data_IF_490806713511
#
_entry.id   IF_490806713511
#
_cell.length_a   1.000
_cell.length_b   1.000
_cell.length_c   1.000
_cell.angle_alpha   90.00
_cell.angle_beta   90.00
_cell.angle_gamma   90.00
#
_symmetry.space_group_name_H-M   'P 1'
#
loop_
_entity.id
_entity.type
_entity.pdbx_description
1 polymer ?
#
# COMPACT_ATOMS: atom_id res chain seq x y z
N UNK A 1 -5.05 -10.37 -11.04
CA UNK A 1 -5.92 -9.20 -10.52
C UNK A 1 -4.90 -8.08 -10.80
N UNK A 2 -4.97 -7.42 -11.90
CA UNK A 2 -4.15 -6.47 -12.39
C UNK A 2 -4.69 -5.11 -11.89
N UNK A 3 -3.71 -4.92 -10.39
CA UNK A 3 -3.92 -3.60 -9.87
C UNK A 3 -3.76 -2.59 -10.40
N UNK A 4 -4.10 -1.69 -11.50
CA UNK A 4 -3.84 -0.53 -11.71
C UNK A 4 -3.79 0.64 -10.93
N UNK A 5 -2.32 0.92 -10.18
CA UNK A 5 -1.90 2.05 -9.08
C UNK A 5 -2.66 3.26 -10.04
N UNK A 6 -4.12 3.61 -9.67
CA UNK A 6 -4.66 4.29 -9.98
C UNK A 6 -4.01 5.89 -10.02
N UNK A 7 -3.81 6.61 -10.76
CA UNK A 7 -2.72 7.61 -10.68
C UNK A 7 -3.60 8.97 -10.88
N UNK A 8 -3.39 10.25 -11.07
CA UNK A 8 -3.72 11.58 -11.22
C UNK A 8 -2.71 12.55 -10.74
N UNK A 9 -1.59 12.25 -10.91
CA UNK A 9 -0.46 13.44 -10.01
C UNK A 9 0.35 14.10 -11.29
N UNK A 10 0.00 15.29 -11.78
CA UNK A 10 0.66 15.70 -12.92
C UNK A 10 2.34 15.88 -12.72
N UNK A 11 2.55 15.55 -13.88
CA UNK A 11 4.18 15.16 -13.36
C UNK A 11 4.93 16.79 -12.85
N UNK A 12 4.32 17.63 -13.41
CA UNK A 12 4.59 19.02 -13.15
C UNK A 12 4.35 19.57 -11.58
N UNK A 13 3.88 18.51 -10.51
CA UNK A 13 4.28 19.10 -9.34
C UNK A 13 5.20 17.87 -8.57
N UNK A 14 5.54 16.83 -9.63
CA UNK A 14 6.41 16.03 -8.40
C UNK A 14 7.50 16.39 -7.27
N UNK A 15 8.28 17.62 -7.84
CA UNK A 15 9.21 18.23 -6.89
C UNK A 15 8.67 19.16 -5.88
N UNK A 16 7.19 19.24 -5.70
CA UNK A 16 6.72 20.12 -4.56
C UNK A 16 5.58 19.20 -3.64
N UNK A 17 6.05 17.45 -3.95
CA UNK A 17 5.12 16.87 -3.05
C UNK A 17 6.40 16.42 -1.92
N UNK A 18 5.58 16.44 -0.67
CA UNK A 18 7.20 16.51 0.45
C UNK A 18 6.74 14.65 0.26
N UNK A 19 6.14 13.92 0.44
CA UNK A 19 6.64 12.84 -0.04
C UNK A 19 7.85 12.22 -0.96
N UNK A 20 7.75 12.90 -2.20
CA UNK A 20 8.89 12.12 -2.85
C UNK A 20 10.07 13.48 -2.41
N UNK A 21 10.09 14.45 -1.88
CA UNK A 21 11.08 14.85 -1.08
C UNK A 21 12.30 14.34 -0.25
N UNK A 22 11.14 13.77 0.61
CA UNK A 22 11.45 12.82 2.07
C UNK A 22 11.97 11.46 1.49
N UNK A 23 10.96 10.89 0.23
CA UNK A 23 12.35 9.65 -0.44
C UNK A 23 13.63 10.03 -0.80
N UNK A 24 13.14 10.97 -1.78
CA UNK A 24 15.17 11.78 -2.44
C UNK A 24 15.63 11.57 -1.23
N UNK A 25 15.37 12.32 -0.06
CA UNK A 25 16.28 12.20 0.91
C UNK A 25 17.09 10.93 1.51
N UNK A 26 15.73 9.98 1.99
CA UNK A 26 16.82 8.84 2.94
C UNK A 26 17.35 7.92 1.61
N UNK A 27 16.91 8.54 -0.05
CA UNK A 27 17.81 7.32 -0.97
C UNK A 27 18.85 7.48 -1.23
N UNK A 28 19.73 8.87 -0.40
CA UNK A 28 21.26 9.31 -0.73
C UNK A 28 21.86 8.72 0.53
N UNK A 29 21.31 8.41 1.05
CA UNK A 29 21.65 7.66 2.67
C UNK A 29 21.63 6.38 2.35
N UNK A 30 21.27 5.26 1.41
CA UNK A 30 21.10 3.84 1.05
C UNK A 30 21.74 3.55 -0.17
N UNK A 31 22.13 4.63 -1.13
CA UNK A 31 23.43 4.33 -2.14
C UNK A 31 24.71 5.16 -2.15
N UNK A 32 25.10 4.29 -1.10
CA UNK A 32 26.82 4.65 -0.83
C UNK A 32 27.12 3.29 0.04
N UNK A 33 27.41 2.08 -1.16
CA UNK A 33 28.60 1.00 -1.19
C UNK A 33 29.56 1.10 -1.45
N UNK A 34 30.91 1.93 -0.82
CA UNK A 34 32.25 1.86 -0.79
C UNK A 34 32.70 1.91 -0.25
N UNK A 35 32.65 2.39 1.21
CA UNK A 35 32.97 3.24 2.13
C UNK A 35 32.29 2.78 3.31
N UNK A 36 31.73 1.64 3.92
CA UNK A 36 31.15 1.54 5.23
C UNK A 36 32.64 2.27 6.26
N UNK A 37 32.19 3.96 6.90
CA UNK A 37 33.53 3.62 7.57
C UNK A 37 33.03 2.66 9.16
N UNK A 38 34.33 1.83 8.93
CA UNK A 38 33.96 1.11 10.32
C UNK A 38 33.01 1.18 11.40
N UNK A 39 32.45 0.46 11.98
CA UNK A 39 31.37 1.17 13.09
C UNK A 39 32.41 1.35 14.59
N UNK A 40 33.46 2.40 14.03
CA UNK A 40 34.46 2.72 15.27
C UNK A 40 33.30 3.27 16.63
N UNK A 41 33.43 1.84 17.53
CA UNK A 41 32.63 2.06 18.77
C UNK A 41 33.36 2.86 19.48
N UNK A 42 32.99 4.21 18.95
CA UNK A 42 33.46 4.79 20.12
C UNK A 42 32.63 4.49 21.29
N UNK A 43 33.60 4.78 22.42
CA UNK A 43 33.43 4.40 24.03
C UNK A 43 31.91 5.48 24.42
N UNK A 44 31.05 5.14 24.58
CA UNK A 44 30.01 5.62 24.98
C UNK A 44 30.62 6.86 26.70
N UNK A 45 31.00 8.31 25.92
CA UNK A 45 31.64 9.21 26.66
C UNK A 45 30.21 9.79 27.43
N UNK A 46 30.39 9.22 29.09
CA UNK A 46 29.34 9.90 30.08
C UNK A 46 29.40 11.18 29.61
N UNK A 47 28.03 11.71 29.24
CA UNK A 47 27.71 12.93 29.22
C UNK A 47 28.02 14.17 30.38
N UNK A 48 29.02 14.52 31.24
CA UNK A 48 28.95 15.77 32.12
C UNK A 48 29.54 17.04 31.64
N UNK A 49 29.18 17.24 29.83
CA UNK A 49 29.50 18.75 30.09
C UNK A 49 28.45 19.21 29.59
N UNK A 50 28.30 21.03 28.93
CA UNK A 50 27.78 21.85 28.84
C UNK A 50 26.72 21.66 27.46
N UNK A 51 26.86 20.82 26.94
CA UNK A 51 26.61 20.40 25.50
C UNK A 51 26.26 18.83 25.07
N UNK A 52 25.77 18.52 26.21
CA UNK A 52 25.42 16.65 25.98
C UNK A 52 24.23 16.93 25.32
N UNK A 53 24.22 15.95 24.16
CA UNK A 53 23.29 15.59 23.22
C UNK A 53 21.79 14.76 24.12
N UNK A 54 20.56 16.02 23.96
CA UNK A 54 19.81 15.51 24.50
C UNK A 54 19.26 13.97 24.77
N UNK A 55 18.55 13.35 26.01
CA UNK A 55 18.17 11.90 25.68
C UNK A 55 16.51 12.00 25.16
N UNK A 56 16.18 11.61 24.09
CA UNK A 56 15.02 11.16 23.44
C UNK A 56 14.18 10.35 23.78
N UNK A 57 12.44 10.68 23.92
CA UNK A 57 11.71 9.81 24.30
C UNK A 57 10.93 9.55 22.95
N UNK A 58 10.89 8.36 22.27
CA UNK A 58 10.08 7.87 21.33
C UNK A 58 8.67 7.24 21.90
N UNK A 59 7.55 7.22 21.41
CA UNK A 59 6.30 6.74 21.84
C UNK A 59 5.94 5.98 20.80
N UNK A 60 5.73 4.78 20.73
CA UNK A 60 5.28 3.57 19.65
C UNK A 60 6.54 2.84 19.23
N UNK A 61 6.49 1.75 19.37
CA UNK A 61 7.50 0.49 18.65
C UNK A 61 7.10 0.70 16.78
N UNK A 62 6.22 1.33 16.52
CA UNK A 62 5.58 0.79 15.06
C UNK A 62 7.22 1.18 14.15
N UNK A 63 6.58 1.25 12.46
CA UNK A 63 7.51 1.21 11.65
C UNK A 63 8.07 3.05 11.77
N UNK A 64 7.10 4.03 12.34
CA UNK A 64 7.87 5.53 12.23
C UNK A 64 8.83 5.45 13.20
N UNK A 65 8.24 4.84 14.39
CA UNK A 65 8.82 5.11 15.99
C UNK A 65 9.97 4.52 15.53
N UNK A 66 10.47 3.27 14.62
CA UNK A 66 11.66 2.74 14.94
C UNK A 66 12.70 3.11 13.64
N UNK A 67 11.93 3.88 12.98
CA UNK A 67 12.81 4.41 12.09
C UNK A 67 13.01 5.83 12.70
N UNK A 68 12.67 6.43 13.07
CA UNK A 68 12.63 7.82 13.89
C UNK A 68 14.12 7.51 14.96
N UNK A 69 13.77 6.49 15.60
CA UNK A 69 15.14 6.09 16.48
C UNK A 69 16.24 5.84 15.92
N UNK A 70 16.18 4.67 14.44
CA UNK A 70 17.04 4.30 14.23
C UNK A 70 18.09 5.81 13.22
N UNK A 71 17.31 6.83 12.96
CA UNK A 71 17.94 7.90 12.71
C UNK A 71 18.82 8.53 13.77
N UNK A 72 17.82 8.69 14.90
CA UNK A 72 18.62 9.38 15.97
C UNK A 72 19.60 8.95 16.50
N UNK A 73 19.57 7.54 16.51
CA UNK A 73 20.74 6.91 16.92
C UNK A 73 22.01 7.04 15.67
N UNK A 74 21.93 6.87 14.76
CA UNK A 74 23.06 7.66 13.76
C UNK A 74 23.19 8.87 14.26
N UNK A 75 22.77 9.85 14.34
CA UNK A 75 23.25 10.99 14.92
C UNK A 75 23.53 11.02 15.99
N UNK A 76 23.76 9.83 16.98
CA UNK A 76 24.52 9.98 18.25
C UNK A 76 23.73 10.52 19.32
N UNK A 77 22.74 10.34 19.40
CA UNK A 77 21.34 10.90 20.40
C UNK A 77 21.04 9.61 21.33
N UNK A 78 21.23 9.78 22.70
CA UNK A 78 20.64 8.81 23.13
C UNK A 78 19.18 8.04 23.27
N UNK A 79 18.75 7.41 23.11
CA UNK A 79 17.01 6.96 22.92
C UNK A 79 16.08 5.90 24.00
N UNK A 80 15.32 6.61 23.76
CA UNK A 80 14.10 5.17 24.66
C UNK A 80 12.85 5.50 23.65
N UNK A 81 12.53 3.99 23.45
CA UNK A 81 11.01 3.62 22.98
C UNK A 81 10.17 3.44 24.15
N UNK A 82 8.75 3.66 23.77
CA UNK A 82 8.03 3.49 24.82
C UNK A 82 6.45 2.88 23.95
N UNK A 83 6.69 1.55 23.93
CA UNK A 83 5.70 0.83 23.31
C UNK A 83 4.50 0.39 24.37
N UNK A 84 3.17 0.98 24.26
CA UNK A 84 1.85 0.13 25.06
C UNK A 84 1.92 -1.50 24.67
N UNK A 85 2.48 -1.62 23.12
CA UNK A 85 1.95 -3.73 23.33
C UNK A 85 3.15 -4.30 24.15
N UNK A 86 2.70 -5.69 23.98
CA UNK A 86 3.94 -6.27 24.69
C UNK A 86 5.12 -7.15 23.12
N UNK A 87 4.85 -6.33 22.50
CA UNK A 87 5.39 -7.01 20.43
C UNK A 87 5.74 -5.39 19.53
N UNK A 88 7.12 -5.13 19.02
CA UNK A 88 7.25 -4.05 18.13
C UNK A 88 6.19 -4.30 16.76
N UNK A 89 6.76 -3.68 16.03
CA UNK A 89 5.47 -3.18 14.84
C UNK A 89 4.68 -2.29 14.50
N UNK A 90 4.04 -2.49 15.42
CA UNK A 90 2.63 -1.63 15.51
C UNK A 90 1.96 -2.33 15.12
N UNK A 91 0.97 -1.81 13.73
CA UNK A 91 0.10 -2.45 12.62
C UNK A 91 0.96 -3.53 11.73
N UNK A 92 1.70 -3.43 11.49
CA UNK A 92 2.61 -4.51 11.23
C UNK A 92 3.42 -5.58 12.30
N UNK A 93 2.21 -6.24 12.11
CA UNK A 93 2.21 -7.73 12.99
C UNK A 93 2.06 -9.14 11.98
N UNK A 94 2.66 -9.85 12.59
CA UNK A 94 2.09 -11.41 12.26
C UNK A 94 1.62 -12.33 13.18
N UNK A 95 0.91 -12.68 12.78
CA UNK A 95 0.29 -14.28 13.97
C UNK A 95 0.30 -15.13 13.46
N UNK A 96 0.72 -16.37 14.05
CA UNK A 96 0.99 -18.09 13.90
C UNK A 96 -0.65 -18.19 14.56
N UNK A 97 -1.30 -19.15 13.49
CA UNK A 97 -2.20 -19.94 13.92
C UNK A 97 -2.15 -20.93 14.38
N UNK A 98 -3.53 -21.51 14.56
CA UNK A 98 -3.21 -22.98 15.55
C UNK A 98 -2.67 -24.07 14.55
N UNK A 99 -3.23 -23.90 13.22
CA UNK A 99 -2.35 -24.64 12.24
C UNK A 99 -0.71 -24.56 11.79
N UNK A 100 -0.93 -23.85 12.34
CA UNK A 100 1.57 -23.43 12.30
C UNK A 100 1.38 -21.95 10.76
N UNK A 101 0.49 -21.81 10.45
CA UNK A 101 0.17 -21.31 9.44
C UNK A 101 0.83 -19.46 9.72
N UNK A 102 1.48 -18.82 9.14
CA UNK A 102 1.73 -17.36 9.76
C UNK A 102 1.07 -16.56 8.83
N UNK A 103 -0.04 -15.57 9.69
CA UNK A 103 -0.31 -14.36 8.56
C UNK A 103 -0.17 -13.18 9.04
N UNK A 104 -0.03 -12.58 7.90
CA UNK A 104 -0.05 -11.07 8.65
C UNK A 104 -1.52 -10.43 9.12
N UNK A 105 -2.11 -9.88 9.78
CA UNK A 105 -2.67 -9.48 10.99
C UNK A 105 -2.66 -7.94 10.60
N UNK A 106 -2.08 -6.96 9.70
CA UNK A 106 -1.88 -6.23 9.37
C UNK A 106 -1.86 -5.63 7.79
N UNK A 107 -0.55 -4.65 7.46
CA UNK A 107 -0.08 -4.82 6.42
C UNK A 107 -0.01 -5.89 5.58
N UNK A 108 -0.20 -6.26 4.04
CA UNK A 108 0.52 -7.43 3.78
C UNK A 108 0.45 -7.30 1.99
N UNK A 109 0.44 -6.14 1.73
CA UNK A 109 0.43 -5.21 0.75
C UNK A 109 1.92 -4.25 0.16
N UNK A 110 2.67 -4.47 -0.59
CA UNK A 110 3.42 -3.33 -1.37
C UNK A 110 3.11 -2.86 -2.34
N UNK A 111 2.93 -1.80 -2.46
CA UNK A 111 2.05 -0.96 -3.41
C UNK A 111 3.60 -0.66 -4.24
N UNK A 112 3.48 -0.02 -5.30
CA UNK A 112 4.89 0.86 -6.25
C UNK A 112 5.75 -0.01 -6.22
N UNK A 113 6.18 -0.32 -7.16
CA UNK A 113 7.08 -0.81 -7.47
C UNK A 113 8.50 0.24 -7.99
N UNK A 114 8.09 1.13 -8.02
CA UNK A 114 9.41 2.11 -9.08
C UNK A 114 9.39 3.20 -7.77
N UNK A 115 10.80 3.30 -7.23
CA UNK A 115 11.20 4.15 -6.24
C UNK A 115 10.67 4.05 -4.83
N UNK A 116 10.46 2.82 -4.23
CA UNK A 116 9.63 2.34 -2.87
C UNK A 116 10.69 2.14 -2.59
N UNK A 117 11.16 2.82 -0.83
CA UNK A 117 11.94 2.21 -0.69
C UNK A 117 12.15 1.24 0.35
N UNK A 118 11.08 0.47 0.71
CA UNK A 118 10.44 -0.94 1.14
C UNK A 118 11.05 -2.13 0.67
N UNK A 119 11.54 -1.72 -0.93
CA UNK A 119 12.42 -2.65 -1.77
C UNK A 119 13.54 -2.99 -1.24
N UNK A 120 14.35 -1.90 -0.62
CA UNK A 120 15.74 -2.03 -0.27
C UNK A 120 15.77 -2.79 1.06
N UNK A 121 14.64 -2.71 2.08
CA UNK A 121 14.21 -4.11 2.95
C UNK A 121 14.05 -4.96 2.78
N UNK A 122 12.98 -5.77 2.00
CA UNK A 122 12.98 -6.21 1.84
C UNK A 122 13.99 -7.43 1.14
N UNK A 123 15.10 -6.81 0.22
CA UNK A 123 16.50 -7.39 -0.73
C UNK A 123 17.26 -7.22 1.12
N UNK A 124 17.58 -6.62 1.91
CA UNK A 124 18.12 -6.45 2.77
C UNK A 124 17.76 -7.87 4.16
N UNK A 125 16.82 -7.69 3.98
CA UNK A 125 15.84 -9.03 5.03
C UNK A 125 15.81 -10.03 4.27
N UNK A 126 15.96 -10.24 3.14
CA UNK A 126 15.35 -11.54 2.50
C UNK A 126 14.21 -11.88 2.57
N UNK A 127 13.08 -10.99 2.61
CA UNK A 127 11.37 -10.94 2.77
C UNK A 127 11.08 -11.69 1.28
N UNK A 128 10.37 -12.67 1.86
CA UNK A 128 9.61 -13.34 0.57
C UNK A 128 8.41 -12.94 -0.19
N UNK A 129 8.98 -12.40 -1.06
CA UNK A 129 7.39 -11.08 -1.92
C UNK A 129 6.65 -12.28 -2.89
N UNK A 130 5.34 -12.61 -3.18
CA UNK A 130 4.73 -12.68 -4.11
C UNK A 130 4.84 -11.77 -5.12
N UNK A 131 4.68 -11.74 -6.04
CA UNK A 131 3.40 -11.02 -7.69
C UNK A 131 2.24 -11.40 -7.35
N UNK A 132 1.72 -10.89 -8.35
CA UNK A 132 0.15 -11.50 -8.88
C UNK A 132 0.35 -13.22 -9.13
N UNK A 133 -0.86 -13.52 -8.43
CA UNK A 133 -0.91 -14.64 -8.19
C UNK A 133 -0.61 -15.70 -9.92
N UNK A 134 -0.03 -16.24 -9.93
CA UNK A 134 0.05 -16.82 -11.20
C UNK A 134 -0.41 -18.51 -11.60
N UNK A 135 -1.02 -18.84 -12.39
CA UNK A 135 -1.31 -19.86 -12.50
C UNK A 135 0.22 -21.08 -12.64
N UNK A 136 0.01 -22.44 -12.71
CA UNK A 136 0.85 -22.83 -13.59
C UNK A 136 1.10 -23.12 -15.10
N UNK A 137 0.43 -22.30 -15.77
CA UNK A 137 0.69 -21.99 -17.31
C UNK A 137 1.59 -20.14 -16.99
N UNK A 138 1.54 -19.64 -16.36
CA UNK A 138 2.65 -18.18 -16.04
C UNK A 138 0.75 -17.35 -16.68
N UNK A 139 -0.28 -17.64 -16.39
CA UNK A 139 -1.37 -16.78 -16.79
C UNK A 139 -1.79 -16.49 -15.22
N UNK A 140 -1.48 -15.06 -15.14
CA UNK A 140 -2.35 -14.22 -14.12
C UNK A 140 -3.70 -14.71 -13.69
N UNK A 141 -3.76 -14.97 -12.22
CA UNK A 141 -4.94 -15.77 -11.68
C UNK A 141 -6.25 -14.58 -11.54
N UNK A 142 -7.29 -14.53 -12.19
CA UNK A 142 -8.10 -13.63 -12.21
C UNK A 142 -9.02 -14.31 -10.96
N UNK A 143 -9.61 -12.77 -10.16
CA UNK A 143 -10.00 -13.38 -9.11
C UNK A 143 -11.71 -13.94 -9.41
N UNK A 144 -12.39 -15.05 -8.80
CA UNK A 144 -13.55 -15.32 -9.08
C UNK A 144 -14.24 -14.67 -8.40
N UNK A 145 -15.39 -14.09 -9.02
CA UNK A 145 -16.71 -13.25 -8.30
C UNK A 145 -17.79 -14.64 -8.06
N UNK A 146 -18.19 -14.33 -6.98
CA UNK A 146 -19.79 -14.83 -6.58
C UNK A 146 -20.28 -13.77 -6.08
N UNK A 147 -22.02 -14.20 -6.69
CA UNK A 147 -22.87 -13.76 -6.19
C UNK A 147 -23.37 -14.22 -4.81
N UNK A 148 -24.05 -13.02 -4.07
CA UNK A 148 -24.80 -13.40 -2.80
C UNK A 148 -25.45 -14.81 -2.45
N UNK A 149 -25.88 -15.65 -3.60
CA UNK A 149 -26.06 -16.92 -3.28
C UNK A 149 -25.67 -17.86 -3.24
N UNK A 150 -23.90 -17.36 -3.66
CA UNK A 150 -22.96 -18.25 -3.51
C UNK A 150 -22.61 -18.74 -4.95
N UNK A 151 -23.32 -18.43 -6.03
CA UNK A 151 -23.18 -18.99 -7.52
C UNK A 151 -21.72 -17.83 -8.11
N UNK A 152 -20.79 -18.47 -9.04
CA UNK A 152 -19.62 -17.94 -9.27
C UNK A 152 -20.23 -17.55 -10.86
N UNK A 153 -20.03 -16.66 -10.85
CA UNK A 153 -20.30 -15.54 -12.19
C UNK A 153 -19.68 -16.28 -13.34
N UNK A 154 -19.90 -15.96 -14.40
CA UNK A 154 -18.86 -16.07 -15.88
C UNK A 154 -17.32 -15.00 -15.81
N UNK A 155 -16.26 -15.67 -15.85
CA UNK A 155 -15.18 -15.53 -15.82
C UNK A 155 -15.38 -14.34 -16.12
N UNK A 156 -15.18 -14.17 -17.86
CA UNK A 156 -15.53 -12.53 -18.37
C UNK A 156 -16.27 -11.71 -18.35
N UNK A 157 -17.46 -11.54 -17.41
CA UNK A 157 -18.63 -10.82 -16.62
C UNK A 157 -18.38 -10.34 -15.21
N UNK A 158 -17.68 -11.24 -14.41
CA UNK A 158 -17.06 -11.55 -13.73
C UNK A 158 -16.27 -10.71 -13.52
N UNK A 159 -14.92 -10.63 -14.36
CA UNK A 159 -13.73 -9.25 -14.24
C UNK A 159 -14.14 -8.11 -15.36
N UNK A 160 -15.04 -8.33 -16.12
CA UNK A 160 -15.56 -6.70 -16.59
C UNK A 160 -16.51 -5.95 -15.53
N UNK A 161 -17.15 -6.55 -14.67
CA UNK A 161 -17.91 -5.72 -13.38
C UNK A 161 -16.73 -5.30 -12.36
N UNK A 162 -15.75 -6.41 -12.48
CA UNK A 162 -14.46 -5.58 -11.08
C UNK A 162 -13.96 -4.77 -12.23
N UNK A 163 -13.75 -4.71 -13.51
CA UNK A 163 -13.01 -3.66 -14.23
C UNK A 163 -13.34 -2.30 -14.04
N UNK A 164 -14.60 -2.32 -14.36
CA UNK A 164 -15.97 -1.40 -14.06
C UNK A 164 -16.06 -0.48 -13.35
N UNK A 165 -15.82 -1.69 -11.73
CA UNK A 165 -15.73 -0.56 -10.58
C UNK A 165 -14.76 -0.11 -10.53
N UNK A 166 -13.59 -0.74 -10.62
CA UNK A 166 -12.08 0.23 -10.77
C UNK A 166 -12.22 1.47 -11.45
N UNK A 167 -12.66 1.06 -12.97
CA UNK A 167 -12.59 2.27 -13.58
C UNK A 167 -13.90 3.73 -12.89
N UNK A 168 -14.36 3.53 -12.17
CA UNK A 168 -15.29 4.28 -11.56
C UNK A 168 -14.59 5.30 -10.55
N UNK A 169 -13.72 4.23 -9.65
CA UNK A 169 -12.70 4.89 -8.61
C UNK A 169 -11.79 5.62 -9.15
N UNK A 170 -11.33 5.20 -10.65
CA UNK A 170 -10.36 6.20 -11.21
C UNK A 170 -10.77 7.21 -11.41
N UNK A 171 -12.06 7.49 -11.97
CA UNK A 171 -12.82 8.60 -12.32
C UNK A 171 -13.29 9.01 -11.27
N UNK A 172 -13.45 8.94 -10.03
CA UNK A 172 -13.72 9.29 -8.91
C UNK A 172 -12.32 10.01 -8.61
N UNK A 173 -10.98 9.27 -8.50
CA UNK A 173 -10.13 10.12 -8.21
C UNK A 173 -9.61 11.37 -9.21
N UNK A 174 -9.96 11.08 -10.15
CA UNK A 174 -9.64 12.31 -10.86
C UNK A 174 -10.52 13.03 -10.95
N UNK A 175 -11.77 13.32 -10.40
CA UNK A 175 -12.78 14.17 -10.21
C UNK A 175 -12.35 14.54 -9.01
N UNK A 176 -11.76 13.72 -8.03
CA UNK A 176 -12.04 14.70 -6.87
C UNK A 176 -10.62 15.80 -6.73
N UNK A 177 -9.60 15.20 -7.23
CA UNK A 177 -8.40 15.95 -7.81
C UNK A 177 -8.51 17.23 -8.43
N UNK A 178 -9.36 17.67 -9.26
CA UNK A 178 -9.83 18.40 -10.37
C UNK A 178 -10.58 19.43 -9.74
N UNK A 179 -11.49 19.07 -8.85
CA UNK A 179 -13.08 19.64 -7.97
C UNK A 179 -13.02 19.64 -6.86
N UNK A 180 -11.90 19.37 -6.15
CA UNK A 180 -12.08 19.26 -4.76
C UNK A 180 -12.25 20.73 -3.49
N UNK A 181 -12.56 21.55 -4.31
CA UNK A 181 -13.08 22.89 -3.52
C UNK A 181 -14.16 23.32 -3.89
N UNK A 182 -15.07 22.66 -4.59
CA UNK A 182 -16.37 22.30 -5.26
C UNK A 182 -17.16 21.64 -4.64
N UNK A 183 -16.51 20.47 -4.27
CA UNK A 183 -17.38 19.16 -4.17
C UNK A 183 -17.40 19.58 -2.62
N UNK A 184 -18.73 19.05 -2.27
CA UNK A 184 -19.68 18.45 -0.79
C UNK A 184 -18.83 18.38 -0.20
N UNK A 185 -18.47 18.19 1.47
CA UNK A 185 -17.58 17.32 1.96
C UNK A 185 -18.63 16.34 1.98
N UNK A 186 -19.85 16.43 2.65
CA UNK A 186 -20.86 14.72 2.54
C UNK A 186 -20.89 14.62 1.54
N UNK A 187 -20.43 14.96 0.02
CA UNK A 187 -20.88 13.79 -1.06
C UNK A 187 -19.68 12.98 -0.88
N UNK A 188 -20.31 11.70 -0.63
CA UNK A 188 -19.91 9.83 -1.00
C UNK A 188 -19.17 9.94 -2.17
N UNK A 189 -18.30 8.97 -1.74
CA UNK A 189 -17.76 7.81 -2.97
C UNK A 189 -18.56 7.28 -3.88
N UNK A 190 -19.82 6.90 -2.68
CA UNK A 190 -21.42 5.73 -3.39
C UNK A 190 -21.70 6.57 -3.68
N UNK A 191 -22.50 8.34 -3.42
CA UNK A 191 -23.13 8.98 -4.57
C UNK A 191 -22.21 9.19 -5.83
N UNK A 192 -21.08 9.48 -5.63
CA UNK A 192 -20.54 9.08 -7.34
C UNK A 192 -20.35 7.98 -7.98
N UNK A 193 -20.58 6.88 -7.17
CA UNK A 193 -20.99 5.46 -7.98
C UNK A 193 -22.45 5.76 -8.33
N UNK A 194 -22.87 6.07 -7.86
CA UNK A 194 -24.80 6.13 -8.11
C UNK A 194 -25.15 7.07 -9.22
N UNK A 195 -24.23 8.42 -9.55
CA UNK A 195 -24.10 9.06 -10.82
C UNK A 195 -23.62 8.42 -11.94
N UNK A 196 -22.34 7.69 -12.08
CA UNK A 196 -21.63 7.35 -13.02
C UNK A 196 -22.09 5.71 -13.74
N UNK A 197 -22.81 5.22 -12.44
CA UNK A 197 -23.47 3.95 -13.37
C UNK A 197 -24.42 3.98 -14.28
N UNK A 198 -24.88 4.76 -14.48
CA UNK A 198 -26.19 4.75 -15.62
C UNK A 198 -25.27 5.23 -17.19
N UNK A 199 -24.31 5.79 -17.01
CA UNK A 199 -23.49 6.37 -18.27
C UNK A 199 -22.71 4.77 -18.53
N UNK A 200 -21.87 4.11 -17.36
CA UNK A 200 -21.29 2.46 -17.63
C UNK A 200 -22.43 1.48 -18.08
N UNK A 201 -23.66 1.69 -18.19
CA UNK A 201 -24.40 0.93 -17.98
C UNK A 201 -25.80 1.12 -18.41
N UNK A 202 -26.07 1.86 -19.40
CA UNK A 202 -27.44 1.99 -19.63
C UNK A 202 -28.97 1.03 -19.54
N UNK A 203 -29.76 1.55 -19.78
CA UNK A 203 -30.63 1.14 -19.62
C UNK A 203 -31.11 -0.22 -20.80
N UNK A 204 -30.51 0.23 -22.01
CA UNK A 204 -30.57 -0.54 -23.07
C UNK A 204 -29.63 -1.76 -22.84
N UNK A 205 -29.08 -2.11 -21.65
CA UNK A 205 -27.87 -2.92 -21.81
C UNK A 205 -28.64 -4.00 -20.80
N UNK A 206 -28.65 -5.29 -21.47
CA UNK A 206 -29.18 -6.89 -20.81
C UNK A 206 -28.78 -6.70 -19.31
N UNK A 207 -29.58 -7.13 -18.23
CA UNK A 207 -29.30 -6.83 -16.95
C UNK A 207 -29.39 -5.97 -16.51
N UNK A 208 -29.61 -4.84 -16.98
CA UNK A 208 -28.60 -3.41 -16.09
C UNK A 208 -28.93 -3.14 -14.61
N UNK A 209 -29.84 -3.66 -14.37
CA UNK A 209 -30.00 -3.26 -12.88
C UNK A 209 -29.42 -3.79 -12.12
N UNK A 210 -29.24 -5.55 -12.24
CA UNK A 210 -28.22 -6.32 -11.77
C UNK A 210 -27.11 -5.89 -11.71
N UNK A 211 -26.51 -5.90 -13.15
CA UNK A 211 -25.27 -5.47 -13.34
C UNK A 211 -24.75 -4.55 -12.50
N UNK A 212 -25.60 -3.14 -12.34
CA UNK A 212 -25.41 -1.58 -11.32
C UNK A 212 -25.36 -2.27 -9.89
N UNK A 213 -26.19 -3.24 -9.45
CA UNK A 213 -26.36 -3.68 -8.48
C UNK A 213 -25.08 -4.71 -7.83
N UNK A 214 -24.55 -5.49 -8.44
CA UNK A 214 -23.03 -6.50 -8.68
C UNK A 214 -22.30 -5.33 -8.62
N UNK A 215 -21.94 -4.37 -9.40
CA UNK A 215 -20.76 -3.10 -9.27
C UNK A 215 -20.80 -2.12 -8.20
N UNK A 216 -22.03 -1.73 -7.58
CA UNK A 216 -22.22 -1.23 -6.05
C UNK A 216 -22.08 -2.18 -5.07
N UNK A 217 -21.98 -3.18 -5.29
CA UNK A 217 -21.81 -4.01 -3.79
C UNK A 217 -20.27 -4.31 -4.21
N UNK A 218 -19.56 -4.54 -5.39
CA UNK A 218 -18.20 -4.47 -5.01
C UNK A 218 -17.41 -3.26 -5.08
N UNK A 219 -18.19 -2.30 -4.99
CA UNK A 219 -17.42 -0.65 -4.31
C UNK A 219 -17.40 -1.14 -2.56
N UNK A 220 -18.19 -1.52 -2.40
CA UNK A 220 -18.04 -1.95 -0.93
C UNK A 220 -17.04 -2.61 -0.73
N UNK A 221 -16.39 -3.50 -1.71
CA UNK A 221 -15.27 -4.13 -1.49
C UNK A 221 -14.28 -3.37 -1.41
N UNK A 222 -14.14 -2.30 -2.10
CA UNK A 222 -13.23 -1.40 -1.59
C UNK A 222 -13.35 -0.48 -0.74
N UNK A 223 -14.34 -0.41 -0.02
CA UNK A 223 -14.35 -0.08 1.68
C UNK A 223 -13.79 -0.70 2.18
N UNK A 224 -13.99 -2.45 2.23
CA UNK A 224 -12.83 -2.98 3.13
C UNK A 224 -11.61 -2.86 2.37
N UNK A 225 -11.34 -2.94 1.32
CA UNK A 225 -9.28 -2.56 1.01
C UNK A 225 -8.95 -1.16 1.73
N UNK A 226 -10.00 0.07 1.68
CA UNK A 226 -9.03 1.56 2.67
C UNK A 226 -9.56 1.33 4.19
N UNK A 227 -10.57 0.84 4.26
CA UNK A 227 -10.93 0.27 5.73
C UNK A 227 -11.70 1.31 6.23
N UNK A 228 -12.80 2.04 5.36
CA UNK A 228 -13.62 2.68 5.25
C UNK A 228 -14.73 2.92 4.50
N UNK A 229 -16.34 2.59 4.64
CA UNK A 229 -17.11 1.98 3.63
C UNK A 229 -17.57 3.17 3.10
N UNK A 230 -17.59 2.85 1.51
CA UNK A 230 -17.70 3.81 0.58
C UNK A 230 -18.76 4.92 0.65
N UNK A 231 -19.78 4.53 1.05
CA UNK A 231 -20.87 5.78 1.97
C UNK A 231 -20.55 7.02 2.75
N UNK A 232 -19.38 6.40 3.64
CA UNK A 232 -18.43 7.12 4.63
C UNK A 232 -17.35 8.11 3.84
N UNK A 233 -16.69 7.32 3.04
CA UNK A 233 -15.74 7.88 2.26
C UNK A 233 -15.88 9.25 1.54
N UNK A 234 -15.79 10.30 1.66
CA UNK A 234 -15.94 11.57 1.24
C UNK A 234 -15.34 11.91 0.23
N UNK A 235 -15.84 12.23 -1.12
CA UNK A 235 -15.51 11.89 -2.70
C UNK A 235 -14.54 13.54 -2.55
N UNK A 236 -15.19 14.52 -1.85
CA UNK A 236 -13.84 15.67 -1.63
C UNK A 236 -12.63 15.26 -1.38
N UNK A 237 -12.12 14.66 -0.29
CA UNK A 237 -10.89 14.25 0.34
C UNK A 237 -10.42 12.91 -0.31
N UNK A 238 -11.66 12.01 -1.48
CA UNK A 238 -10.73 10.77 -1.84
C UNK A 238 -9.06 11.35 -2.30
N UNK A 239 -9.00 12.61 -2.88
CA UNK A 239 -7.88 12.25 -3.67
C UNK A 239 -6.63 12.75 -2.82
N UNK A 240 -6.91 12.98 -1.07
CA UNK A 240 -5.41 13.59 -0.15
C UNK A 240 -4.08 12.53 0.19
N UNK A 241 -4.29 11.16 -0.77
CA UNK A 241 -2.95 10.28 -0.66
C UNK A 241 -2.06 10.35 -2.16
N UNK A 242 -1.17 10.44 -2.00
CA UNK A 242 -0.20 10.63 -3.60
C UNK A 242 0.26 9.04 -2.91
N UNK A 243 -0.49 8.64 -4.65
CA UNK A 243 0.61 6.88 -4.45
C UNK A 243 1.42 7.22 -5.06
N UNK A 244 2.75 6.15 -4.92
CA UNK A 244 3.93 5.84 -4.97
C UNK A 244 4.08 4.90 -6.11
N UNK A 245 4.70 5.38 -7.44
CA UNK A 245 4.65 4.74 -8.83
C UNK A 245 4.82 3.66 -8.78
N UNK A 246 4.50 2.50 -10.09
CA UNK A 246 4.73 1.27 -9.81
C UNK A 246 3.41 0.51 -9.66
N UNK A 247 3.53 -0.83 -10.60
CA UNK A 247 2.54 -1.83 -10.27
C UNK A 247 2.95 -2.88 -8.80
N UNK A 248 2.06 -3.12 -8.53
CA UNK A 248 2.10 -4.07 -7.43
C UNK A 248 3.25 -5.17 -7.84
N UNK A 249 4.16 -6.12 -6.90
CA UNK A 249 5.45 -6.78 -7.78
C UNK A 249 4.82 -7.81 -8.64
N UNK A 250 5.45 -7.28 -10.00
CA UNK A 250 5.47 -8.32 -10.94
C UNK A 250 6.51 -8.53 -11.48
N UNK A 251 7.30 -9.70 -11.21
CA UNK A 251 8.41 -10.55 -11.88
C UNK A 251 9.96 -9.60 -12.16
N UNK A 252 10.46 -9.43 -11.01
CA UNK A 252 11.82 -8.82 -10.90
C UNK A 252 13.08 -9.08 -10.56
N UNK A 253 12.72 -10.45 -9.38
CA UNK A 253 13.64 -11.74 -8.75
C UNK A 253 13.07 -12.53 -8.99
N UNK A 254 13.30 -13.65 -10.02
CA UNK A 254 13.99 -14.93 -9.70
C UNK A 254 15.23 -15.43 -9.71
N UNK A 255 16.24 -15.25 -8.62
CA UNK A 255 17.09 -16.34 -8.80
C UNK A 255 17.14 -17.59 -7.75
N UNK A 256 16.61 -18.22 -7.62
CA UNK A 256 16.18 -19.50 -7.07
C UNK A 256 15.77 -20.72 -7.76
N UNK A 257 16.29 -20.89 -8.87
CA UNK A 257 16.27 -22.13 -9.62
C UNK A 257 16.38 -22.87 -8.30
N UNK A 258 15.60 -24.04 -7.76
CA UNK A 258 16.02 -25.34 -7.35
C UNK A 258 16.77 -26.19 -8.41
N UNK A 259 18.46 -26.41 -8.31
CA UNK A 259 18.73 -27.75 -9.06
C UNK A 259 17.75 -28.68 -8.22
N UNK A 260 17.33 -29.64 -8.76
CA UNK A 260 16.16 -31.20 -8.41
C UNK A 260 18.22 -31.47 -8.47
N UNK A 261 19.53 -32.23 -7.61
CA UNK A 261 20.27 -33.05 -7.84
C UNK A 261 19.18 -34.22 -7.67
N UNK A 262 19.13 -35.21 -8.48
CA UNK A 262 19.14 -36.26 -8.18
C UNK A 262 20.10 -37.19 -7.54
N UNK A 263 19.49 -37.77 -6.53
CA UNK A 263 19.80 -38.98 -6.16
C UNK A 263 19.18 -40.56 -5.73
#
# INVERSE_FOLDING_TARGET
MDTYAVFSCSSARRDASRLVQDLKSIRRSSMVASDRPAIRSQPIHSADGPHAKPHIGVVGAGIAGLRCADILLQYGFRVTILEGRNRLGGRLHQQRLSNGHLVDMGPNWIHGTKDNPILDLIRETGTITSGNAIDDHGKELEGAVFSENGAMLPPDDGAALSTLMWTIVEEAFVHSNKHCTEIDPAESLHDFFLKRLPEHVPESTADCETRRALVMQMADLWGAFVGSPANTQSLKYFWLEECIEGGEFSSLLNPFTFSADSS
#
